data_IF_207222526017
#
_entry.id   IF_207222526017
#
_cell.length_a   1.000
_cell.length_b   1.000
_cell.length_c   1.000
_cell.angle_alpha   90.00
_cell.angle_beta   90.00
_cell.angle_gamma   90.00
#
_symmetry.space_group_name_H-M   'P 1'
#
loop_
_entity.id
_entity.type
_entity.pdbx_description
1 polymer ?
#
# COMPACT_ATOMS: atom_id res chain seq x y z
N UNK A 1 60.94 -24.06 -2.08
CA UNK A 1 59.19 -24.32 -1.64
C UNK A 1 58.49 -23.14 -0.90
N UNK A 2 58.75 -22.23 -0.25
CA UNK A 2 57.89 -21.86 0.69
C UNK A 2 57.49 -20.37 -0.23
N UNK A 3 58.19 -19.93 -1.30
CA UNK A 3 57.84 -19.00 -2.04
C UNK A 3 56.32 -19.35 -2.87
N UNK A 4 56.09 -20.26 -3.79
CA UNK A 4 55.47 -21.45 -4.13
C UNK A 4 54.11 -21.67 -3.16
N UNK A 5 54.44 -22.18 -1.89
CA UNK A 5 53.25 -22.04 -0.76
C UNK A 5 52.35 -20.62 -0.77
N UNK A 6 53.14 -19.62 -0.76
CA UNK A 6 52.32 -18.12 -0.09
C UNK A 6 51.47 -18.24 -1.80
N UNK A 7 52.13 -18.10 -2.32
CA UNK A 7 51.20 -17.63 -3.78
C UNK A 7 50.32 -18.60 -4.18
N UNK A 8 50.09 -19.93 -3.54
CA UNK A 8 49.17 -20.89 -3.65
C UNK A 8 48.22 -20.33 -2.40
N UNK A 9 48.58 -19.54 -1.55
CA UNK A 9 47.61 -19.70 -0.65
C UNK A 9 46.98 -17.90 -0.83
N UNK A 10 47.65 -17.43 -1.37
CA UNK A 10 46.99 -16.22 -1.88
C UNK A 10 45.70 -16.01 -3.27
N UNK A 11 45.85 -17.00 -3.71
CA UNK A 11 45.44 -17.56 -5.06
C UNK A 11 43.88 -18.00 -4.68
N UNK A 12 44.07 -19.03 -3.70
CA UNK A 12 42.97 -19.32 -2.81
C UNK A 12 42.27 -18.57 -1.92
N UNK A 13 43.12 -17.49 -1.42
CA UNK A 13 42.54 -16.46 -0.64
C UNK A 13 41.43 -15.81 -1.60
N UNK A 14 42.00 -15.00 -3.14
CA UNK A 14 41.48 -14.79 -4.16
C UNK A 14 40.59 -15.15 -4.25
N UNK A 15 40.19 -16.31 -4.55
CA UNK A 15 39.33 -16.97 -5.30
C UNK A 15 37.81 -17.32 -3.88
N UNK A 16 38.04 -17.33 -2.61
CA UNK A 16 37.10 -17.23 -1.64
C UNK A 16 36.51 -16.04 -1.48
N UNK A 17 37.38 -15.39 -1.49
CA UNK A 17 37.24 -13.70 -1.63
C UNK A 17 36.27 -12.90 -2.90
N UNK A 18 36.47 -13.90 -3.93
CA UNK A 18 35.68 -13.48 -5.22
C UNK A 18 34.24 -14.27 -5.23
N UNK A 19 34.59 -15.85 -5.02
CA UNK A 19 33.09 -16.46 -4.44
C UNK A 19 32.23 -15.97 -3.24
N UNK A 20 32.56 -15.23 -2.18
CA UNK A 20 31.46 -14.53 -1.03
C UNK A 20 31.44 -13.44 -1.67
N UNK A 21 31.97 -12.20 -2.79
CA UNK A 21 31.71 -11.51 -3.39
C UNK A 21 30.21 -11.64 -3.91
N UNK A 22 31.04 -12.19 -5.12
CA UNK A 22 29.78 -12.69 -6.33
C UNK A 22 28.58 -13.68 -5.19
N UNK A 23 28.85 -14.32 -4.06
CA UNK A 23 27.57 -14.94 -3.57
C UNK A 23 27.02 -13.91 -2.52
N UNK A 24 27.41 -12.82 -2.14
CA UNK A 24 26.71 -11.59 -1.73
C UNK A 24 26.16 -10.99 -2.29
N UNK A 25 26.46 -10.81 -4.05
CA UNK A 25 25.58 -9.92 -5.01
C UNK A 25 24.47 -10.45 -5.35
N UNK A 26 24.55 -11.98 -5.62
CA UNK A 26 23.74 -12.62 -6.09
C UNK A 26 22.52 -12.81 -4.63
N UNK A 27 22.48 -12.52 -3.38
CA UNK A 27 21.90 -12.66 -2.36
C UNK A 27 20.62 -11.22 -2.72
N UNK A 28 21.88 -10.10 -2.61
CA UNK A 28 21.08 -8.65 -2.89
C UNK A 28 20.19 -8.97 -4.07
N UNK A 29 20.79 -9.40 -5.20
CA UNK A 29 19.83 -9.80 -6.46
C UNK A 29 18.36 -10.48 -6.40
N UNK A 30 18.50 -11.45 -5.60
CA UNK A 30 17.54 -12.16 -5.32
C UNK A 30 16.56 -11.72 -3.94
N UNK A 31 16.74 -10.90 -3.78
CA UNK A 31 16.27 -9.87 -2.67
C UNK A 31 15.39 -9.13 -3.46
N UNK A 32 14.76 -9.15 -4.19
CA UNK A 32 14.35 -7.39 -4.88
C UNK A 32 12.76 -7.15 -3.57
N UNK A 33 13.51 -7.09 -2.59
CA UNK A 33 12.50 -5.97 -1.76
C UNK A 33 13.10 -4.80 -1.70
N UNK A 34 11.77 -3.99 -2.64
CA UNK A 34 11.68 -2.80 -2.31
C UNK A 34 11.53 -2.24 -0.92
N UNK A 35 12.01 -1.34 -0.55
CA UNK A 35 12.22 -1.33 1.31
C UNK A 35 10.15 -0.82 1.64
N UNK A 36 9.74 -1.43 2.81
CA UNK A 36 8.84 -1.51 2.89
C UNK A 36 7.90 -0.30 3.05
N UNK A 37 8.25 0.95 2.73
CA UNK A 37 7.63 2.01 2.88
C UNK A 37 7.36 3.07 1.40
N UNK A 38 7.63 2.22 0.38
CA UNK A 38 7.24 2.73 -0.67
C UNK A 38 6.15 2.47 -1.59
N UNK A 39 5.01 3.18 -1.88
CA UNK A 39 4.31 2.73 -2.63
C UNK A 39 4.61 2.85 -3.99
N UNK A 40 4.07 1.69 -4.55
CA UNK A 40 4.36 1.02 -6.08
C UNK A 40 3.43 1.71 -7.33
N UNK A 41 2.64 1.99 -7.39
CA UNK A 41 1.30 2.89 -7.47
C UNK A 41 0.97 3.94 -7.21
N UNK A 42 0.86 5.29 -7.80
CA UNK A 42 0.02 6.58 -7.72
C UNK A 42 -0.84 6.50 -7.98
N UNK A 43 -2.27 7.17 -7.44
CA UNK A 43 -3.39 7.25 -7.77
C UNK A 43 -3.97 8.66 -7.81
N UNK A 44 -3.98 9.77 -8.55
CA UNK A 44 -4.69 11.17 -8.42
C UNK A 44 -6.13 10.67 -7.91
N UNK A 45 -7.13 11.20 -7.04
CA UNK A 45 -8.08 11.12 -6.74
C UNK A 45 -8.72 12.56 -7.62
N UNK A 46 -9.94 12.25 -8.52
CA UNK A 46 -10.49 13.32 -9.10
C UNK A 46 -11.20 14.11 -8.05
N UNK A 47 -10.65 15.22 -7.09
CA UNK A 47 -11.20 16.32 -6.11
C UNK A 47 -12.66 17.01 -6.97
N UNK A 48 -12.75 17.56 -8.48
CA UNK A 48 -13.35 17.80 -8.83
C UNK A 48 -14.71 17.39 -9.18
N UNK A 49 -14.57 16.03 -9.04
CA UNK A 49 -15.90 15.32 -9.57
C UNK A 49 -16.41 14.45 -8.45
N UNK A 50 -15.87 14.45 -7.45
CA UNK A 50 -16.10 13.81 -5.66
C UNK A 50 -15.46 14.64 -4.86
N UNK A 51 -15.98 15.72 -4.68
CA UNK A 51 -15.33 16.97 -3.41
C UNK A 51 -15.48 16.55 -1.77
N UNK A 52 -16.83 15.62 -1.98
CA UNK A 52 -17.26 15.41 -0.42
C UNK A 52 -16.04 14.20 -0.30
N UNK A 53 -16.11 13.28 -1.00
CA UNK A 53 -14.88 12.03 -0.51
C UNK A 53 -13.58 12.56 -0.75
N UNK A 54 -13.49 13.28 -1.66
CA UNK A 54 -11.85 14.32 -2.11
C UNK A 54 -11.81 14.63 -0.46
N UNK A 55 -12.57 15.57 -0.02
CA UNK A 55 -12.07 16.41 1.56
C UNK A 55 -12.26 15.19 2.59
N UNK A 56 -13.05 14.30 2.69
CA UNK A 56 -12.82 13.27 3.71
C UNK A 56 -10.95 12.35 3.72
N UNK A 57 -11.18 11.88 2.21
CA UNK A 57 -9.51 11.39 2.73
C UNK A 57 -8.81 12.33 2.68
N UNK A 58 -8.96 13.52 2.60
CA UNK A 58 -7.66 14.14 2.88
C UNK A 58 -7.59 14.32 4.09
N UNK A 59 -8.86 14.45 4.83
CA UNK A 59 -8.70 15.15 6.42
C UNK A 59 -8.43 13.80 6.91
N UNK A 60 -8.81 12.54 6.45
CA UNK A 60 -8.39 11.24 7.11
C UNK A 60 -6.66 11.13 7.38
N UNK A 61 -6.44 11.69 6.42
CA UNK A 61 -4.64 11.73 5.76
C UNK A 61 -4.20 12.38 6.62
N UNK A 62 -4.29 13.84 7.01
CA UNK A 62 -4.00 14.61 7.68
C UNK A 62 -4.25 14.47 9.41
N UNK A 63 -5.22 13.74 9.68
CA UNK A 63 -5.49 12.80 10.95
C UNK A 63 -4.67 11.63 11.39
N UNK A 64 -3.94 11.50 10.47
CA UNK A 64 -2.61 10.25 10.13
C UNK A 64 -3.05 9.04 10.48
N UNK A 65 -3.95 8.94 8.91
CA UNK A 65 -4.56 8.00 8.23
C UNK A 65 -3.39 7.42 7.38
N UNK A 66 -3.51 6.55 6.97
CA UNK A 66 -2.38 6.01 5.74
C UNK A 66 -2.57 6.67 3.92
N UNK A 67 -1.95 7.22 3.80
CA UNK A 67 -2.87 7.93 2.12
C UNK A 67 -2.16 6.18 1.23
N UNK A 68 -1.71 5.31 1.83
CA UNK A 68 -1.74 4.11 1.16
C UNK A 68 -2.90 2.44 1.63
N UNK A 69 -3.54 2.39 0.00
CA UNK A 69 -4.17 1.83 0.23
C UNK A 69 -3.20 0.34 0.08
N UNK A 70 -2.49 -0.73 0.79
CA UNK A 70 -2.36 -2.34 0.49
C UNK A 70 -3.78 -3.09 0.11
N UNK A 71 -3.92 -3.26 -1.54
CA UNK A 71 -4.73 -4.03 -1.95
C UNK A 71 -5.27 -5.22 -1.05
N UNK A 72 -6.71 -5.54 -0.14
CA UNK A 72 -6.72 -6.46 0.24
C UNK A 72 -8.56 -6.83 -0.11
N UNK A 73 -8.95 -7.32 -0.87
CA UNK A 73 -9.99 -7.56 -1.35
C UNK A 73 -11.22 -8.43 -0.68
N UNK A 74 -10.03 -9.65 -0.43
CA UNK A 74 -10.65 -10.62 1.17
C UNK A 74 -11.26 -10.29 2.54
N UNK A 75 -10.76 -9.45 2.32
CA UNK A 75 -10.62 -8.83 3.93
C UNK A 75 -11.53 -7.30 4.20
N UNK A 76 -12.27 -6.98 2.83
CA UNK A 76 -13.20 -6.15 2.24
C UNK A 76 -14.47 -6.16 3.31
N UNK A 77 -14.87 -7.15 3.48
CA UNK A 77 -16.17 -7.77 3.98
C UNK A 77 -16.10 -7.27 5.90
N UNK A 78 -15.29 -8.13 6.53
CA UNK A 78 -14.64 -7.78 7.88
C UNK A 78 -13.98 -6.78 8.23
N UNK A 79 -13.59 -5.65 7.47
CA UNK A 79 -13.05 -4.53 7.29
C UNK A 79 -14.39 -3.64 7.53
N UNK A 80 -14.83 -3.55 6.68
CA UNK A 80 -16.52 -2.69 6.81
C UNK A 80 -17.29 -2.99 8.18
N UNK A 81 -17.02 -4.00 8.30
CA UNK A 81 -17.87 -4.61 9.84
C UNK A 81 -17.31 -4.17 10.75
N UNK A 82 -16.19 -4.26 10.76
CA UNK A 82 -15.19 -3.51 12.00
C UNK A 82 -15.50 -2.27 12.29
N UNK A 83 -15.07 -0.93 10.92
CA UNK A 83 -14.57 0.48 10.75
C UNK A 83 -16.42 0.85 11.13
N UNK A 84 -17.34 0.34 10.98
CA UNK A 84 -18.95 0.49 11.03
C UNK A 84 -19.66 0.21 12.16
N UNK A 85 -18.73 -0.40 12.90
CA UNK A 85 -19.61 -1.22 13.92
C UNK A 85 -20.04 0.47 14.83
N UNK A 86 -20.97 0.81 15.68
CA UNK A 86 -21.39 1.17 16.52
C UNK A 86 -22.02 2.72 15.59
N UNK A 87 -21.32 2.73 14.25
CA UNK A 87 -21.83 4.17 13.84
C UNK A 87 -23.18 3.99 12.70
N UNK A 88 -23.97 4.81 13.10
CA UNK A 88 -25.57 4.42 13.11
C UNK A 88 -25.37 4.80 11.32
N UNK A 89 -26.84 4.21 10.91
CA UNK A 89 -26.67 4.82 9.48
C UNK A 89 -27.90 5.92 9.17
N UNK A 90 -27.53 6.76 8.59
CA UNK A 90 -28.20 8.40 8.77
C UNK A 90 -28.69 8.22 7.09
N UNK A 91 -30.26 8.64 7.49
CA UNK A 91 -31.62 8.53 5.81
C UNK A 91 -30.21 9.48 4.96
N UNK A 92 -30.65 9.47 3.89
CA UNK A 92 -29.92 10.47 2.42
C UNK A 92 -28.11 10.69 2.67
N UNK A 93 -27.46 9.60 3.45
CA UNK A 93 -26.31 9.65 3.38
C UNK A 93 -25.41 8.02 3.02
N UNK A 94 -24.43 8.01 2.57
CA UNK A 94 -23.90 6.53 2.64
C UNK A 94 -22.60 6.99 3.86
N UNK A 95 -21.73 6.27 4.54
CA UNK A 95 -20.79 6.21 5.19
C UNK A 95 -19.57 5.89 4.55
N UNK A 96 -18.73 7.18 4.49
CA UNK A 96 -17.79 6.70 3.81
C UNK A 96 -16.29 6.10 4.79
N UNK A 97 -15.28 5.76 4.45
CA UNK A 97 -14.49 4.63 5.10
C UNK A 97 -12.98 4.92 4.49
N UNK A 98 -12.01 6.14 5.48
CA UNK A 98 -10.92 6.32 5.04
C UNK A 98 -9.87 6.03 6.40
N UNK A 99 -8.86 4.55 6.15
CA UNK A 99 -8.70 3.77 4.70
C UNK A 99 -9.84 2.94 4.32
N UNK A 100 -9.71 2.77 3.45
CA UNK A 100 -11.18 1.87 2.47
C UNK A 100 -11.37 0.31 3.16
N UNK A 101 -12.57 -0.03 2.75
CA UNK A 101 -12.60 -1.45 3.75
C UNK A 101 -11.79 -2.32 2.76
N UNK A 102 -11.70 -2.34 1.25
CA UNK A 102 -10.48 -3.14 0.23
C UNK A 102 -9.11 -2.63 0.35
N UNK A 103 -8.69 -2.13 1.86
CA UNK A 103 -7.04 -1.90 1.93
C UNK A 103 -6.82 -2.92 3.42
N UNK A 104 -5.74 -3.38 3.50
CA UNK A 104 -5.14 -3.71 4.86
C UNK A 104 -5.14 -2.75 5.83
N UNK A 105 -5.46 -1.80 5.64
CA UNK A 105 -5.07 -0.41 6.32
C UNK A 105 -6.39 -0.12 7.33
N UNK A 106 -7.25 -0.59 6.79
CA UNK A 106 -9.01 -0.34 6.35
C UNK A 106 -9.42 -1.23 7.90
N UNK A 107 -10.44 -1.41 8.13
CA UNK A 107 -11.34 -1.74 9.57
C UNK A 107 -11.23 -1.06 10.51
N UNK A 108 -10.84 -1.41 11.94
CA UNK A 108 -11.19 -1.17 12.82
C UNK A 108 -10.05 0.57 13.02
N UNK A 109 -10.48 1.72 13.77
CA UNK A 109 -10.13 3.06 13.38
C UNK A 109 -10.37 3.24 12.13
N UNK A 110 -10.68 3.20 11.17
CA UNK A 110 -10.94 3.64 9.96
C UNK A 110 -11.50 5.42 10.14
N UNK A 111 -11.72 6.36 9.60
CA UNK A 111 -11.99 7.50 9.61
C UNK A 111 -13.46 7.24 8.88
N UNK A 112 -14.80 7.50 9.48
CA UNK A 112 -16.17 7.57 8.89
C UNK A 112 -16.42 8.99 8.67
N UNK A 113 -17.58 9.23 7.35
CA UNK A 113 -17.87 10.39 6.93
C UNK A 113 -19.05 10.15 6.30
N UNK A 114 -20.20 11.12 6.88
CA UNK A 114 -21.31 10.65 6.27
C UNK A 114 -21.14 11.97 4.85
N UNK A 115 -21.45 11.49 3.90
CA UNK A 115 -21.32 11.62 2.76
C UNK A 115 -22.56 11.52 1.45
N UNK A 116 -23.05 12.76 0.88
CA UNK A 116 -23.94 12.38 -0.01
C UNK A 116 -24.18 11.29 -1.03
N UNK A 117 -24.93 10.41 -1.20
CA UNK A 117 -24.97 8.96 -1.98
C UNK A 117 -24.27 8.90 -3.31
N UNK A 118 -24.49 10.42 -4.00
CA UNK A 118 -23.88 10.61 -5.48
C UNK A 118 -22.92 10.74 -5.39
N UNK A 119 -22.04 11.23 -4.32
CA UNK A 119 -20.65 11.88 -4.64
C UNK A 119 -19.93 10.50 -4.14
N UNK A 120 -20.20 9.76 -3.03
CA UNK A 120 -19.73 8.80 -2.40
C UNK A 120 -19.30 7.25 -3.46
N UNK A 121 -21.06 6.92 -4.22
CA UNK A 121 -20.78 5.70 -4.72
C UNK A 121 -20.45 5.76 -6.05
N UNK A 122 -20.41 7.25 -6.91
CA UNK A 122 -19.22 7.80 -7.91
C UNK A 122 -18.07 7.14 -7.62
N UNK A 123 -17.42 8.03 -6.54
CA UNK A 123 -16.39 7.85 -5.99
C UNK A 123 -15.68 6.28 -5.74
N UNK A 124 -16.39 5.49 -5.42
CA UNK A 124 -16.61 4.21 -4.93
C UNK A 124 -16.30 3.37 -6.39
N UNK A 125 -17.38 3.28 -6.88
CA UNK A 125 -17.11 3.16 -9.28
C UNK A 125 -16.02 3.46 -9.48
N UNK A 126 -15.21 4.63 -9.20
CA UNK A 126 -14.39 5.25 -10.27
C UNK A 126 -12.97 4.34 -9.51
N UNK A 127 -12.75 4.36 -8.40
CA UNK A 127 -11.83 3.92 -7.18
C UNK A 127 -11.82 2.24 -8.11
N UNK A 128 -13.30 1.78 -7.74
CA UNK A 128 -13.18 0.04 -7.73
C UNK A 128 -12.61 -0.26 -9.54
N UNK A 129 -13.23 0.69 -10.27
CA UNK A 129 -12.96 0.39 -11.64
C UNK A 129 -10.94 0.83 -11.85
N UNK A 130 -10.18 2.04 -10.93
CA UNK A 130 -9.17 1.86 -11.27
C UNK A 130 -7.87 1.02 -10.49
N UNK A 131 -8.81 0.72 -9.64
CA UNK A 131 -7.82 -0.50 -8.64
C UNK A 131 -7.87 -2.41 -9.71
N UNK A 132 -8.91 -2.51 -10.26
CA UNK A 132 -9.44 -3.39 -11.01
C UNK A 132 -8.21 -4.23 -11.93
N UNK A 133 -7.01 -3.27 -12.49
CA UNK A 133 -6.15 -3.40 -12.58
C UNK A 133 -4.89 -3.95 -11.94
N UNK A 134 -4.79 -4.09 -10.80
CA UNK A 134 -4.13 -4.19 -9.68
C UNK A 134 -4.25 -5.21 -8.85
N UNK A 135 -3.59 -6.35 -8.75
CA UNK A 135 -3.38 -7.61 -8.07
C UNK A 135 -3.07 -7.66 -6.38
N UNK A 136 -4.49 -7.85 -5.57
CA UNK A 136 -3.82 -7.92 -4.48
C UNK A 136 -2.89 -8.24 -3.52
N UNK A 137 -2.50 -7.27 -2.22
CA UNK A 137 -0.78 -6.90 -2.37
C UNK A 137 -0.51 -5.41 -2.85
N UNK A 138 -0.71 -5.09 -3.83
CA UNK A 138 -0.15 -3.91 -4.38
C UNK A 138 -0.47 -2.52 -3.57
N UNK A 139 0.46 -1.71 -3.56
CA UNK A 139 0.21 -0.81 -3.09
C UNK A 139 0.28 0.66 -3.40
N UNK A 140 -0.93 1.32 -3.37
CA UNK A 140 -1.61 2.20 -3.90
C UNK A 140 -1.46 3.64 -3.27
N UNK A 141 -0.66 4.51 -3.20
CA UNK A 141 -0.61 5.97 -2.52
C UNK A 141 -1.97 6.88 -2.99
N UNK A 142 -2.67 7.19 -2.54
CA UNK A 142 -3.90 8.18 -3.42
C UNK A 142 -3.19 9.47 -2.89
N UNK A 143 -3.23 10.38 -4.11
CA UNK A 143 -3.49 11.64 -3.79
C UNK A 143 -4.35 12.72 -3.79
N UNK A 144 -4.59 13.25 -3.13
CA UNK A 144 -5.83 13.79 -3.09
C UNK A 144 -5.38 15.58 -3.58
N UNK A 145 -5.39 16.55 -4.26
CA UNK A 145 -5.19 17.77 -4.57
C UNK A 145 -6.37 19.06 -4.16
#
# INVERSE_FOLDING_TARGET
>A
MKKKLLSFIALVLLALGAYWFEGGNLLTKMTGENPPSSAQVTLQFPSGRYPETAQHIKEAIQAGKSPVCTIDREGAEQNRKHSLAGVPTRKGYDRDEWPMAMCSEGGKGANIKYIAPKDNRGAGSWVSHQLDEYEDGTRVKFVVK
#
